data_IF_924676912465
#
_entry.id   IF_924676912465
#
_cell.length_a   1.000
_cell.length_b   1.000
_cell.length_c   1.000
_cell.angle_alpha   90.00
_cell.angle_beta   90.00
_cell.angle_gamma   90.00
#
_symmetry.space_group_name_H-M   'P 1'
#
loop_
_entity.id
_entity.type
_entity.pdbx_description
1 polymer ?
#
# COMPACT_ATOMS: atom_id res chain seq x y z
N UNK A 1 13.88 -3.22 27.23
CA UNK A 1 12.63 -2.82 27.51
C UNK A 1 12.53 -0.81 26.73
N UNK A 2 11.85 -0.44 25.66
CA UNK A 2 11.95 0.72 25.51
C UNK A 2 11.14 1.32 26.00
N UNK A 3 11.30 2.69 26.22
CA UNK A 3 10.35 4.11 27.46
C UNK A 3 10.16 5.18 26.05
N UNK A 4 9.12 5.45 25.91
CA UNK A 4 8.26 6.12 24.57
C UNK A 4 6.90 7.09 25.39
N UNK A 5 7.47 8.32 25.15
CA UNK A 5 6.17 9.35 26.12
C UNK A 5 5.32 8.72 25.06
N UNK A 6 3.87 9.25 25.34
CA UNK A 6 2.59 8.12 24.60
C UNK A 6 2.41 9.50 23.19
N UNK A 7 2.84 10.90 23.44
CA UNK A 7 2.75 11.70 21.74
C UNK A 7 3.93 10.86 20.96
N UNK A 8 5.01 10.19 21.28
CA UNK A 8 6.20 9.69 20.21
C UNK A 8 5.51 8.10 20.03
N UNK A 9 4.70 7.37 20.86
CA UNK A 9 4.22 5.87 20.48
C UNK A 9 3.11 6.75 19.66
N UNK A 10 2.20 7.46 19.43
CA UNK A 10 1.21 7.55 18.94
C UNK A 10 1.99 8.15 17.13
N UNK A 11 2.94 8.92 17.68
CA UNK A 11 3.48 9.58 16.28
C UNK A 11 4.28 8.12 15.37
N UNK A 12 4.92 7.35 16.07
CA UNK A 12 5.80 6.28 15.09
C UNK A 12 4.35 5.50 15.06
N UNK A 13 3.57 4.97 15.67
CA UNK A 13 2.24 4.45 15.57
C UNK A 13 1.80 4.89 13.92
N UNK A 14 1.75 6.09 13.91
CA UNK A 14 0.87 6.87 12.72
C UNK A 14 1.92 6.13 11.36
N UNK A 15 2.89 6.98 12.04
CA UNK A 15 3.97 6.74 10.50
C UNK A 15 4.42 5.05 9.56
N UNK A 16 3.97 4.10 11.21
CA UNK A 16 4.38 2.77 10.07
C UNK A 16 2.35 2.08 9.72
N UNK A 17 1.79 2.45 10.19
CA UNK A 17 0.16 2.19 10.28
C UNK A 17 -0.61 3.03 8.94
N UNK A 18 -0.90 4.04 9.65
CA UNK A 18 -2.00 5.07 9.15
C UNK A 18 -1.94 5.22 7.40
N UNK A 19 -0.53 5.49 7.18
CA UNK A 19 -0.72 5.40 4.81
C UNK A 19 -0.89 3.60 4.84
N UNK A 20 -0.35 3.18 5.54
CA UNK A 20 -0.44 1.45 5.20
C UNK A 20 -1.64 1.27 5.02
N UNK A 21 -2.62 1.27 5.96
CA UNK A 21 -4.20 1.05 5.88
C UNK A 21 -4.41 1.50 5.04
N UNK A 22 -4.58 3.00 4.87
CA UNK A 22 -5.16 4.02 3.69
C UNK A 22 -5.43 3.43 2.80
N UNK A 23 -4.11 2.81 2.07
CA UNK A 23 -3.62 2.15 0.84
C UNK A 23 -4.63 1.06 0.69
N UNK A 24 -4.49 0.37 1.47
CA UNK A 24 -5.15 -0.95 1.12
C UNK A 24 -6.40 -0.87 1.38
N UNK A 25 -7.30 -0.30 2.39
CA UNK A 25 -8.69 0.52 2.41
C UNK A 25 -9.23 1.07 1.00
N UNK A 26 -8.02 1.87 -0.16
CA UNK A 26 -8.46 2.43 -0.71
C UNK A 26 -8.40 0.84 -1.86
N UNK A 27 -7.66 0.18 -2.13
CA UNK A 27 -7.63 -0.83 -3.11
C UNK A 27 -8.49 -1.71 -3.07
N UNK A 28 -9.21 -2.03 -1.89
CA UNK A 28 -10.63 -2.89 -1.73
C UNK A 28 -11.76 -1.89 -1.99
N UNK A 29 -11.64 -1.12 -1.86
CA UNK A 29 -12.67 0.07 -2.48
C UNK A 29 -13.07 -0.07 -3.67
N UNK A 30 -11.71 0.26 -4.35
CA UNK A 30 -11.65 0.38 -6.10
C UNK A 30 -12.04 -0.70 -6.86
N UNK A 31 -11.35 -2.29 -6.19
CA UNK A 31 -12.00 -3.42 -6.56
C UNK A 31 -13.36 -3.67 -6.46
N UNK A 32 -13.70 -2.79 -5.38
CA UNK A 32 -15.50 -3.63 -5.18
C UNK A 32 -15.88 -2.20 -6.43
N UNK A 33 -15.78 -1.02 -6.81
CA UNK A 33 -16.15 0.01 -7.22
C UNK A 33 -16.45 -0.52 -8.95
N UNK A 34 -14.97 -1.15 -9.08
CA UNK A 34 -15.22 -1.89 -10.44
C UNK A 34 -15.58 -3.31 -10.43
N UNK A 35 -16.36 -3.84 -9.62
CA UNK A 35 -17.11 -5.14 -9.44
C UNK A 35 -16.06 -6.26 -9.90
N UNK A 36 -14.81 -6.15 -9.37
CA UNK A 36 -13.70 -6.81 -9.45
C UNK A 36 -13.14 -7.89 -8.46
N UNK A 37 -12.60 -9.38 -8.62
CA UNK A 37 -11.84 -9.82 -7.52
C UNK A 37 -10.30 -9.91 -8.47
N UNK A 38 -9.48 -9.33 -8.24
CA UNK A 38 -7.69 -8.92 -8.65
C UNK A 38 -7.27 -10.30 -8.91
N UNK A 39 -7.59 -11.22 -8.15
CA UNK A 39 -6.99 -12.71 -8.27
C UNK A 39 -7.62 -13.88 -9.74
N UNK A 40 -8.88 -13.28 -10.07
CA UNK A 40 -9.41 -13.85 -10.95
C UNK A 40 -9.02 -12.99 -12.16
N UNK A 41 -8.37 -12.11 -12.33
CA UNK A 41 -7.39 -11.16 -13.65
C UNK A 41 -6.36 -11.33 -13.63
N UNK A 42 -5.93 -11.85 -15.07
CA UNK A 42 -4.62 -12.47 -15.47
C UNK A 42 -3.84 -11.27 -14.82
N UNK A 43 -3.55 -10.36 -15.41
CA UNK A 43 -2.92 -8.55 -15.15
C UNK A 43 -2.45 -8.35 -13.63
N UNK A 44 -3.46 -8.96 -12.82
CA UNK A 44 -3.17 -9.04 -10.98
C UNK A 44 -2.41 -10.27 -10.38
N UNK A 45 -2.11 -11.42 -11.37
CA UNK A 45 -1.35 -12.00 -10.97
C UNK A 45 0.01 -12.35 -10.99
N UNK A 46 0.66 -12.68 -9.67
CA UNK A 46 1.74 -12.07 -9.52
C UNK A 46 2.51 -11.26 -8.75
N UNK A 47 3.65 -11.29 -8.41
CA UNK A 47 4.71 -10.29 -7.68
C UNK A 47 4.29 -9.35 -6.91
N UNK A 48 4.64 -8.16 -6.90
CA UNK A 48 3.60 -7.27 -5.83
C UNK A 48 2.18 -7.77 -6.14
N UNK A 49 1.22 -7.50 -7.04
CA UNK A 49 -0.17 -8.07 -6.79
C UNK A 49 -0.46 -8.67 -5.69
N UNK A 50 -0.15 -10.22 -5.81
CA UNK A 50 0.02 -10.68 -4.64
C UNK A 50 0.07 -10.39 -3.05
N UNK A 51 0.69 -9.66 -3.03
CA UNK A 51 0.96 -8.95 -1.75
C UNK A 51 0.13 -8.31 -1.21
N UNK A 52 -0.32 -7.59 -2.40
CA UNK A 52 -1.23 -6.61 -2.25
C UNK A 52 -2.62 -6.60 -2.12
N UNK A 53 -3.04 -7.90 -2.98
CA UNK A 53 -4.19 -9.04 -2.47
C UNK A 53 -4.21 -9.28 -1.02
N UNK A 54 -3.19 -9.93 -1.01
CA UNK A 54 -3.32 -10.92 0.47
C UNK A 54 -3.61 -9.99 1.45
N UNK A 55 -2.59 -8.75 1.83
CA UNK A 55 -2.84 -7.86 2.68
C UNK A 55 -4.36 -7.24 2.83
N UNK A 56 -4.63 -6.41 1.39
CA UNK A 56 -5.68 -5.90 1.74
C UNK A 56 -7.11 -7.03 1.69
N UNK A 57 -7.06 -8.02 1.68
CA UNK A 57 -7.93 -9.45 1.87
C UNK A 57 -7.85 -9.67 4.14
N UNK A 58 -6.57 -9.59 4.28
CA UNK A 58 -6.76 -9.53 5.46
C UNK A 58 -6.95 -8.59 6.22
N UNK A 59 -6.71 -7.34 5.73
CA UNK A 59 -6.97 -5.98 6.37
C UNK A 59 -8.65 -6.23 6.24
N UNK A 60 -9.73 -6.24 5.77
CA UNK A 60 -11.25 -6.38 5.57
C UNK A 60 -11.49 -8.00 6.49
N UNK A 61 -10.93 -8.68 6.14
CA UNK A 61 -11.22 -10.10 7.33
C UNK A 61 -11.18 -9.25 8.92
N UNK A 62 -10.94 -8.70 9.11
CA UNK A 62 -10.50 -8.11 10.47
C UNK A 62 -11.80 -6.93 10.61
N UNK A 63 -12.05 -6.72 12.08
CA UNK A 63 -13.17 -5.66 12.77
C UNK A 63 -12.68 -4.17 12.51
N UNK A 64 -13.37 -3.14 11.60
CA UNK A 64 -13.14 -1.92 11.36
C UNK A 64 -13.03 -0.80 12.53
N UNK A 65 -13.39 -1.34 13.37
CA UNK A 65 -12.82 0.10 14.81
C UNK A 65 -11.44 -0.18 14.82
N UNK A 66 -10.37 -1.31 14.71
CA UNK A 66 -9.30 -1.50 14.82
C UNK A 66 -8.49 -0.58 13.91
N UNK A 67 -8.73 -0.36 12.71
CA UNK A 67 -8.48 0.53 12.25
C UNK A 67 -8.76 1.89 12.40
N UNK A 68 -10.57 2.12 12.30
CA UNK A 68 -10.68 3.31 12.88
C UNK A 68 -9.87 4.09 14.06
N UNK A 69 -10.28 3.36 15.04
CA UNK A 69 -9.84 4.15 16.26
C UNK A 69 -8.50 5.01 15.74
N UNK A 70 -7.52 3.99 15.20
CA UNK A 70 -5.74 4.66 14.67
C UNK A 70 -6.45 5.68 13.93
N UNK A 71 -7.33 5.39 13.03
CA UNK A 71 -6.93 6.60 11.87
C UNK A 71 -7.62 7.77 12.49
N UNK A 72 -8.69 7.50 12.78
CA UNK A 72 -9.70 9.20 13.54
C UNK A 72 -9.56 9.56 14.61
N UNK A 73 -8.56 9.08 15.82
CA UNK A 73 -8.10 9.29 17.35
C UNK A 73 -6.77 10.15 17.24
N UNK A 74 -6.31 9.45 15.88
CA UNK A 74 -4.25 9.99 15.81
C UNK A 74 -4.13 11.41 14.99
N UNK A 75 -4.17 12.50 15.49
CA UNK A 75 -3.66 13.49 14.37
C UNK A 75 -2.71 13.44 13.54
N UNK A 76 -1.48 12.80 13.99
CA UNK A 76 -1.11 12.57 12.99
C UNK A 76 -1.71 11.37 11.88
N UNK A 77 -2.14 10.49 12.49
CA UNK A 77 -2.54 9.79 10.75
C UNK A 77 -3.41 10.50 10.69
N UNK A 78 -4.35 11.05 10.48
CA UNK A 78 -5.04 11.98 10.15
C UNK A 78 -4.17 13.10 8.98
N UNK A 79 -3.50 13.57 9.11
CA UNK A 79 -2.34 14.34 8.41
C UNK A 79 -1.42 13.52 7.33
N UNK A 80 -1.20 12.34 7.52
CA UNK A 80 -0.46 11.45 7.20
C UNK A 80 -1.78 10.61 5.82
N UNK A 81 -3.17 10.02 6.27
CA UNK A 81 -4.45 9.91 5.30
C UNK A 81 -4.25 10.95 5.19
N UNK A 82 -4.26 12.07 4.97
CA UNK A 82 -4.57 13.53 4.03
C UNK A 82 -3.84 13.48 2.73
N UNK A 83 -2.48 13.85 3.25
CA UNK A 83 -0.76 13.83 2.45
C UNK A 83 -1.33 12.62 1.34
N UNK A 84 -1.64 11.34 2.01
CA UNK A 84 -1.70 10.15 0.77
C UNK A 84 -2.58 10.15 -0.01
N UNK A 85 -3.88 10.74 0.05
CA UNK A 85 -4.66 11.28 -0.79
C UNK A 85 -4.31 11.94 -1.58
N UNK A 86 -4.01 12.86 -1.42
CA UNK A 86 -2.90 14.01 -2.14
C UNK A 86 -2.28 13.74 -3.32
N UNK A 87 -1.22 13.05 -2.42
CA UNK A 87 0.12 12.32 -3.22
C UNK A 87 -0.29 11.10 -4.37
N UNK A 88 -1.61 10.72 -3.66
CA UNK A 88 -1.92 9.81 -4.84
C UNK A 88 -2.54 10.71 -5.99
N UNK A 89 -3.85 11.53 -6.05
CA UNK A 89 -4.06 12.39 -6.58
C UNK A 89 -3.18 13.37 -7.52
N UNK A 90 -2.61 13.67 -7.18
CA UNK A 90 -1.60 14.37 -7.77
C UNK A 90 -0.71 14.36 -8.41
N UNK A 91 -0.18 13.06 -8.17
CA UNK A 91 0.27 11.81 -9.39
C UNK A 91 -0.31 11.13 -10.48
N UNK A 92 -1.07 10.66 -10.27
CA UNK A 92 -2.46 10.22 -11.36
C UNK A 92 -2.61 11.15 -12.19
N UNK A 93 -3.01 12.23 -11.95
CA UNK A 93 -2.79 14.06 -12.70
C UNK A 93 -1.68 13.65 -13.36
N UNK A 94 -0.45 13.69 -13.08
CA UNK A 94 0.54 13.63 -13.65
C UNK A 94 0.93 12.86 -14.92
N UNK A 95 0.34 11.13 -14.77
CA UNK A 95 0.33 9.96 -15.25
C UNK A 95 -1.01 10.19 -16.43
N UNK A 96 -2.38 10.86 -15.99
CA UNK A 96 -3.83 11.30 -16.80
C UNK A 96 -3.07 12.31 -17.78
N UNK A 97 -2.03 13.76 -17.66
CA UNK A 97 -1.78 14.23 -18.15
C UNK A 97 -0.18 14.14 -19.44
N UNK A 98 0.18 13.24 -19.04
CA UNK A 98 1.23 12.74 -19.90
C UNK A 98 2.61 13.21 -19.31
N UNK A 99 2.70 13.69 -18.15
CA UNK A 99 3.96 14.27 -17.85
C UNK A 99 4.95 13.78 -17.16
N UNK A 100 5.53 12.74 -18.39
CA UNK A 100 6.61 11.69 -18.00
C UNK A 100 7.89 12.47 -16.78
N UNK A 101 8.61 13.26 -17.60
CA UNK A 101 9.91 13.59 -16.89
C UNK A 101 8.88 14.42 -15.52
N UNK A 102 7.87 15.36 -15.42
CA UNK A 102 8.16 15.94 -14.16
C UNK A 102 7.18 14.21 -13.08
N UNK A 103 6.78 13.55 -13.67
CA UNK A 103 6.71 12.58 -12.81
C UNK A 103 7.66 11.58 -12.33
N UNK A 104 8.62 11.50 -13.82
CA UNK A 104 10.19 10.74 -13.13
C UNK A 104 11.09 11.28 -11.72
N UNK A 105 11.03 12.78 -12.13
CA UNK A 105 12.09 14.08 -11.47
C UNK A 105 10.93 13.32 -9.63
N UNK A 106 9.89 13.61 -9.80
CA UNK A 106 9.00 13.82 -8.37
C UNK A 106 9.14 12.42 -8.06
N UNK A 107 8.63 10.95 -8.42
CA UNK A 107 9.30 9.66 -7.85
C UNK A 107 10.36 9.49 -7.54
N UNK A 108 11.64 9.74 -8.79
CA UNK A 108 12.62 9.86 -8.32
C UNK A 108 13.54 10.51 -7.10
N UNK A 109 13.04 11.44 -6.75
CA UNK A 109 13.00 12.78 -5.80
C UNK A 109 12.93 12.35 -4.45
N UNK A 110 11.43 11.36 -4.49
CA UNK A 110 10.71 11.15 -3.20
C UNK A 110 11.72 9.26 -2.86
N UNK A 111 11.87 8.51 -3.86
CA UNK A 111 13.03 7.66 -3.19
C UNK A 111 14.35 7.63 -3.00
N UNK A 112 14.73 8.73 -3.27
CA UNK A 112 16.06 9.23 -2.83
C UNK A 112 16.15 9.44 -1.52
N UNK A 113 15.25 10.42 -1.32
CA UNK A 113 15.08 11.03 0.25
C UNK A 113 14.63 10.03 1.57
N UNK A 114 13.46 8.59 0.76
CA UNK A 114 12.79 7.85 1.85
C UNK A 114 14.11 6.59 1.80
N UNK A 115 14.95 6.25 0.62
CA UNK A 115 15.84 5.21 0.86
C UNK A 115 17.25 5.35 0.56
N UNK A 116 18.05 6.85 1.07
CA UNK A 116 18.84 6.94 0.57
C UNK A 116 19.87 5.90 0.98
N UNK A 117 21.21 6.26 0.19
CA UNK A 117 22.20 5.04 -0.11
C UNK A 117 22.68 4.55 1.59
N UNK A 118 22.80 5.87 2.56
CA UNK A 118 22.96 5.48 3.35
C UNK A 118 22.50 4.48 4.51
N UNK A 119 20.88 4.11 4.36
CA UNK A 119 20.03 3.24 4.78
C UNK A 119 20.60 2.11 4.33
N UNK A 120 21.62 1.53 4.83
CA UNK A 120 22.64 -0.17 4.69
C UNK A 120 22.33 -0.96 5.89
N UNK A 121 21.63 -2.17 5.20
CA UNK A 121 21.70 -3.25 6.32
C UNK A 121 20.12 -3.61 7.06
N UNK A 122 19.09 -3.58 6.08
CA UNK A 122 18.11 -4.33 6.37
C UNK A 122 17.52 -5.42 5.45
N UNK A 123 17.80 -7.02 5.47
CA UNK A 123 17.29 -7.84 4.68
C UNK A 123 16.28 -8.05 4.21
N UNK A 124 15.08 -6.95 3.39
CA UNK A 124 14.45 -7.34 3.44
C UNK A 124 14.35 -7.71 1.96
N UNK A 125 15.42 -9.18 1.72
CA UNK A 125 15.07 -9.59 0.14
C UNK A 125 13.71 -10.46 -0.18
N UNK A 126 12.48 -9.15 -0.22
CA UNK A 126 11.42 -10.26 -1.14
C UNK A 126 11.74 -10.00 -2.53
N UNK A 127 12.44 -11.25 -2.50
CA UNK A 127 12.43 -11.57 -4.01
C UNK A 127 11.24 -11.79 -5.17
N UNK A 128 10.99 -11.83 -6.03
CA UNK A 128 10.01 -12.15 -7.12
C UNK A 128 9.51 -14.03 -6.49
N UNK A 129 10.41 -14.54 -6.62
CA UNK A 129 10.28 -15.78 -6.67
C UNK A 129 9.84 -16.23 -4.77
N UNK A 130 9.90 -15.31 -3.40
CA UNK A 130 9.14 -15.32 -2.74
C UNK A 130 7.75 -14.74 -2.42
N UNK A 131 7.92 -13.88 -3.13
CA UNK A 131 6.44 -12.96 -3.34
C UNK A 131 5.41 -13.90 -4.31
N UNK A 132 5.99 -14.45 -5.57
CA UNK A 132 5.24 -15.77 -6.41
C UNK A 132 4.73 -16.68 -5.78
N UNK A 133 5.14 -17.63 -4.87
CA UNK A 133 4.60 -18.23 -3.72
C UNK A 133 3.42 -18.54 -3.27
N UNK A 134 2.91 -17.26 -2.63
CA UNK A 134 1.28 -16.87 -2.01
C UNK A 134 0.42 -16.75 -3.26
N UNK A 135 0.20 -17.15 -4.27
CA UNK A 135 -1.11 -16.51 -5.14
C UNK A 135 -1.99 -17.43 -4.90
N UNK A 136 -3.31 -16.59 -4.70
CA UNK A 136 -4.34 -17.07 -5.33
C UNK A 136 -5.08 -18.19 -6.19
N UNK A 137 -3.94 -17.50 -7.31
CA UNK A 137 -4.52 -18.05 -8.79
C UNK A 137 -2.84 -18.49 -9.41
N UNK A 138 -3.47 -19.45 -10.43
CA UNK A 138 -2.17 -19.75 -11.02
C UNK A 138 -1.54 -18.99 -11.79
N UNK A 139 -0.23 -19.06 -11.72
CA UNK A 139 0.39 -17.69 -12.54
C UNK A 139 0.48 -17.91 -14.03
N UNK A 140 0.47 -16.39 -14.49
CA UNK A 140 0.57 -15.97 -16.10
C UNK A 140 1.49 -16.52 -16.44
N UNK A 141 2.34 -16.99 -17.87
CA UNK A 141 3.31 -17.05 -18.36
C UNK A 141 4.47 -15.60 -18.63
N UNK A 142 3.78 -14.54 -18.59
CA UNK A 142 4.16 -13.45 -18.70
C UNK A 142 4.00 -12.43 -17.59
N UNK A 143 4.62 -11.20 -17.16
CA UNK A 143 3.54 -10.54 -15.98
C UNK A 143 3.35 -9.45 -17.25
N UNK A 144 2.47 -8.86 -16.20
CA UNK A 144 2.14 -7.78 -16.93
C UNK A 144 2.53 -6.38 -16.45
N UNK A 145 3.27 -4.97 -17.11
CA UNK A 145 3.55 -4.30 -16.16
C UNK A 145 2.48 -3.13 -15.85
N UNK A 146 3.08 -3.46 -14.59
CA UNK A 146 1.79 -2.03 -13.42
C UNK A 146 2.36 -0.64 -13.24
N UNK A 147 2.38 0.22 -12.98
CA UNK A 147 2.52 1.84 -12.40
C UNK A 147 2.41 1.47 -11.13
N UNK A 148 1.82 0.82 -10.40
CA UNK A 148 1.71 0.34 -8.78
C UNK A 148 1.43 2.13 -8.07
N UNK A 149 0.81 2.82 -8.71
CA UNK A 149 0.13 3.79 -8.22
C UNK A 149 0.33 4.32 -6.36
N UNK A 150 -0.58 3.01 -6.20
CA UNK A 150 -0.40 2.39 -4.37
C UNK A 150 0.71 2.51 -3.96
N UNK A 151 1.66 2.38 -4.53
CA UNK A 151 3.41 2.14 -4.25
C UNK A 151 4.30 3.48 -4.09
N UNK A 152 3.93 4.10 -5.50
CA UNK A 152 4.48 5.70 -6.03
C UNK A 152 3.62 6.35 -4.83
N UNK A 153 2.16 6.69 -4.68
CA UNK A 153 1.76 7.64 -3.33
C UNK A 153 2.23 7.32 -2.28
N UNK A 154 2.46 6.27 -1.64
CA UNK A 154 3.01 5.96 -0.39
C UNK A 154 4.47 6.77 -0.01
N UNK A 155 5.32 6.39 -1.31
CA UNK A 155 6.55 6.95 -1.24
C UNK A 155 6.86 8.77 -0.63
N UNK A 156 5.96 9.07 -2.01
CA UNK A 156 5.40 10.74 -2.00
C UNK A 156 5.06 10.94 -1.00
N UNK A 157 3.85 10.86 -0.13
CA UNK A 157 3.92 10.70 0.94
C UNK A 157 4.74 11.07 2.28
N UNK A 158 5.71 9.86 2.25
CA UNK A 158 6.42 10.03 2.60
C UNK A 158 7.51 11.03 3.13
N UNK A 159 7.86 11.09 1.96
CA UNK A 159 8.79 12.47 1.39
C UNK A 159 8.27 13.74 1.55
N UNK A 160 7.20 13.84 1.58
CA UNK A 160 5.92 15.34 1.42
C UNK A 160 6.20 15.74 3.10
N UNK A 161 5.83 14.42 4.15
CA UNK A 161 6.18 14.62 5.66
C UNK A 161 7.07 14.51 5.80
N UNK A 162 8.45 14.00 5.74
CA UNK A 162 10.01 14.05 5.84
C UNK A 162 9.83 13.09 7.14
N UNK A 163 8.92 11.53 6.60
CA UNK A 163 8.67 10.27 7.10
C UNK A 163 10.34 9.84 6.59
N UNK A 164 10.94 9.06 7.68
CA UNK A 164 11.68 7.84 7.27
C UNK A 164 11.66 6.48 7.63
N UNK A 165 10.88 5.73 7.10
CA UNK A 165 9.75 4.67 7.61
C UNK A 165 11.09 3.45 8.59
N UNK A 166 12.27 3.30 8.39
CA UNK A 166 13.17 2.79 9.02
C UNK A 166 13.45 3.31 10.46
N UNK A 167 13.18 4.73 10.54
CA UNK A 167 13.85 5.51 11.86
C UNK A 167 12.31 5.05 12.70
N UNK A 168 11.46 4.35 12.34
CA UNK A 168 10.06 4.24 13.35
C UNK A 168 9.71 2.91 13.75
N UNK A 169 11.02 1.85 13.15
CA UNK A 169 10.77 0.28 13.13
C UNK A 169 10.23 -0.35 14.24
N UNK A 170 10.42 0.26 15.15
CA UNK A 170 10.40 -0.27 16.71
C UNK A 170 8.53 -0.08 16.90
N UNK A 171 7.58 0.03 16.19
CA UNK A 171 6.22 -0.10 16.17
C UNK A 171 5.66 -0.06 14.64
N UNK A 172 6.78 -0.98 14.23
CA UNK A 172 6.48 -1.70 12.76
C UNK A 172 5.80 -2.71 13.03
N UNK A 173 4.79 -3.23 12.53
CA UNK A 173 4.15 -4.72 12.41
C UNK A 173 4.75 -5.22 10.92
N UNK A 174 4.23 -7.03 11.14
CA UNK A 174 4.31 -7.71 10.19
C UNK A 174 3.85 -6.80 8.71
N UNK A 175 2.86 -6.61 8.64
CA UNK A 175 2.15 -6.15 7.74
C UNK A 175 3.21 -5.08 6.98
N UNK A 176 3.29 -3.74 7.95
CA UNK A 176 4.31 -2.86 7.55
C UNK A 176 5.96 -3.05 7.03
N UNK A 177 6.15 -4.27 7.98
CA UNK A 177 7.70 -4.61 6.98
C UNK A 177 7.34 -5.45 5.76
N UNK A 178 6.17 -6.13 5.54
CA UNK A 178 6.30 -6.47 4.29
C UNK A 178 6.08 -5.87 3.39
N UNK A 179 5.14 -4.41 3.79
CA UNK A 179 4.80 -3.71 2.72
C UNK A 179 6.18 -2.56 2.26
N UNK A 180 6.54 -2.14 3.12
CA UNK A 180 7.98 -1.35 3.47
C UNK A 180 8.94 -2.47 2.40
N UNK A 181 9.63 -2.94 2.44
CA UNK A 181 10.08 -4.29 1.71
C UNK A 181 10.03 -4.54 0.24
N UNK A 182 8.26 -4.20 0.20
CA UNK A 182 7.84 -4.74 -1.30
C UNK A 182 8.23 -2.72 -1.86
N UNK A 183 7.92 -2.01 -1.56
CA UNK A 183 8.30 -0.25 -1.41
C UNK A 183 10.16 -0.54 -2.28
N UNK A 184 10.22 -0.58 -1.14
CA UNK A 184 11.71 -0.45 -1.09
C UNK A 184 12.15 -1.40 -2.29
N UNK A 185 11.94 -2.44 -2.53
CA UNK A 185 11.82 -3.06 -3.87
C UNK A 185 11.79 -2.61 -4.87
N UNK A 186 10.76 -2.48 -5.29
CA UNK A 186 10.45 -1.21 -6.61
C UNK A 186 11.46 -0.39 -6.51
N UNK A 187 11.71 0.73 -5.21
CA UNK A 187 12.46 1.98 -5.63
C UNK A 187 13.80 1.50 -5.78
N UNK A 188 14.67 0.73 -5.03
CA UNK A 188 15.94 0.35 -5.72
C UNK A 188 16.13 -0.38 -7.14
N UNK A 189 15.32 -1.10 -7.71
CA UNK A 189 14.91 -1.83 -9.14
C UNK A 189 15.14 -0.83 -9.93
N UNK A 190 15.95 0.04 -10.69
CA UNK A 190 16.09 1.00 -11.37
C UNK A 190 15.57 0.71 -12.30
N UNK A 191 16.10 -0.44 -13.15
CA UNK A 191 15.04 -1.30 -14.32
C UNK A 191 13.56 -1.41 -13.90
N UNK A 192 13.48 -1.67 -12.81
CA UNK A 192 11.37 -1.86 -12.76
C UNK A 192 10.89 -0.60 -12.86
N UNK A 193 11.55 0.69 -11.66
CA UNK A 193 11.26 2.01 -11.49
C UNK A 193 10.97 2.44 -12.92
N UNK A 194 11.76 2.68 -13.39
CA UNK A 194 11.89 3.12 -15.21
C UNK A 194 10.54 2.41 -16.03
N UNK A 195 10.46 1.06 -16.01
CA UNK A 195 8.98 0.38 -16.16
C UNK A 195 8.25 0.90 -15.65
N UNK A 196 8.21 0.99 -14.62
CA UNK A 196 6.79 1.73 -13.64
C UNK A 196 6.49 3.03 -14.17
N UNK A 197 7.41 3.79 -14.13
CA UNK A 197 7.24 5.27 -14.71
C UNK A 197 6.65 5.55 -16.07
N UNK A 198 7.17 4.62 -17.11
CA UNK A 198 7.03 4.41 -18.44
C UNK A 198 5.59 4.11 -18.46
N UNK A 199 5.20 2.68 -18.24
CA UNK A 199 3.65 2.49 -17.88
C UNK A 199 2.90 2.79 -17.21
N UNK A 200 2.98 4.25 -16.10
CA UNK A 200 2.14 4.75 -15.50
C UNK A 200 1.65 6.05 -16.77
N UNK A 201 2.70 6.58 -17.78
CA UNK A 201 2.09 7.66 -18.43
C UNK A 201 1.32 6.96 -20.14
N UNK A 202 2.30 5.64 -20.48
CA UNK A 202 2.18 5.55 -22.02
C UNK A 202 1.02 3.60 -21.86
N UNK A 203 0.71 3.33 -20.91
CA UNK A 203 -0.46 2.44 -20.95
C UNK A 203 -1.56 2.52 -20.29
N UNK A 204 -2.87 2.24 -20.72
CA UNK A 204 -3.87 2.79 -20.40
C UNK A 204 -4.83 1.51 -19.41
N UNK A 205 -3.78 -0.19 -19.31
CA UNK A 205 -4.49 -1.46 -18.71
C UNK A 205 -4.88 -0.95 -17.84
N UNK A 206 -4.70 0.05 -16.28
CA UNK A 206 -4.57 0.12 -15.29
C UNK A 206 -5.37 1.23 -14.89
N UNK A 207 -5.46 2.32 -16.01
CA UNK A 207 -5.97 3.48 -15.49
C UNK A 207 -7.27 3.81 -15.14
N UNK A 208 -8.27 3.07 -15.50
CA UNK A 208 -9.27 3.33 -14.88
C UNK A 208 -9.49 2.45 -13.37
N UNK A 209 -8.71 1.20 -12.77
CA UNK A 209 -8.78 0.99 -11.67
C UNK A 209 -7.68 2.37 -10.79
N UNK A 210 -6.96 2.67 -11.35
CA UNK A 210 -6.08 3.76 -10.48
C UNK A 210 -7.22 5.17 -10.28
N UNK A 211 -7.73 5.19 -11.11
CA UNK A 211 -9.17 6.42 -11.10
C UNK A 211 -9.88 6.07 -9.84
N UNK A 212 -10.38 4.80 -9.73
CA UNK A 212 -11.28 4.54 -8.59
C UNK A 212 -10.73 4.51 -7.30
N UNK A 213 -9.14 3.81 -7.45
CA UNK A 213 -8.11 4.39 -6.49
C UNK A 213 -8.03 5.48 -5.89
N UNK A 214 -8.37 6.57 -6.59
CA UNK A 214 -7.58 7.91 -6.10
C UNK A 214 -8.95 8.16 -5.69
N UNK A 215 -10.04 7.91 -6.04
CA UNK A 215 -11.63 8.34 -5.30
C UNK A 215 -11.69 7.65 -4.17
N UNK A 216 -11.33 6.13 -4.24
CA UNK A 216 -11.01 5.83 -2.58
C UNK A 216 -10.22 6.32 -1.90
N UNK A 217 -9.16 6.75 -1.99
CA UNK A 217 -8.11 7.12 -1.15
C UNK A 217 -8.56 8.46 -0.61
N UNK A 218 -9.18 9.86 -1.62
CA UNK A 218 -9.72 10.95 -1.25
C UNK A 218 -11.16 10.55 0.24
N UNK A 219 -12.19 9.95 -0.99
CA UNK A 219 -13.05 9.30 0.53
C UNK A 219 -12.58 8.68 1.80
N UNK A 220 -11.91 7.98 1.96
CA UNK A 220 -11.19 7.22 3.52
C UNK A 220 -10.34 8.68 4.04
N UNK A 221 -9.87 9.70 2.92
CA UNK A 221 -9.04 10.52 3.87
C UNK A 221 -10.57 11.29 4.40
N UNK A 222 -11.18 12.14 3.64
CA UNK A 222 -12.52 12.42 4.16
C UNK A 222 -13.38 12.35 5.25
N UNK A 223 -13.44 10.46 5.20
CA UNK A 223 -14.22 9.89 6.31
C UNK A 223 -13.01 9.96 7.51
N UNK A 224 -11.61 9.76 7.66
CA UNK A 224 -10.97 10.14 8.70
C UNK A 224 -11.04 11.62 9.46
N UNK A 225 -10.66 12.63 7.90
CA UNK A 225 -10.63 14.16 8.51
C UNK A 225 -11.58 14.60 9.44
N UNK A 226 -13.13 13.90 8.98
CA UNK A 226 -14.17 14.54 9.89
C UNK A 226 -14.95 13.61 10.88
N UNK A 227 -13.93 12.86 11.25
CA UNK A 227 -14.13 11.76 12.11
C UNK A 227 -15.41 11.11 12.26
N UNK A 228 -15.96 10.53 11.00
CA UNK A 228 -17.11 9.94 11.02
C UNK A 228 -16.84 8.37 10.96
N UNK A 229 -16.93 8.38 12.67
CA UNK A 229 -17.34 6.42 12.99
C UNK A 229 -18.14 5.79 12.03
N UNK A 230 -19.41 6.31 11.80
CA UNK A 230 -20.27 5.21 11.56
C UNK A 230 -20.02 5.29 9.77
N UNK A 231 -19.70 6.27 9.32
CA UNK A 231 -19.48 6.07 7.95
C UNK A 231 -18.25 5.40 7.30
N UNK A 232 -17.26 5.44 8.03
CA UNK A 232 -16.09 4.67 8.48
C UNK A 232 -16.60 3.26 8.54
N UNK A 233 -17.89 2.98 9.57
CA UNK A 233 -18.23 1.83 9.49
C UNK A 233 -18.59 1.34 8.57
N UNK A 234 -19.96 1.92 7.77
CA UNK A 234 -20.69 1.10 6.97
C UNK A 234 -19.84 1.29 5.48
N UNK A 235 -18.65 2.29 4.90
CA UNK A 235 -17.40 2.12 4.10
C UNK A 235 -16.67 0.73 4.51
N UNK A 236 -16.49 0.53 5.42
CA UNK A 236 -15.60 -0.43 5.75
C UNK A 236 -16.78 -2.02 5.83
N UNK A 237 -17.48 -2.00 6.21
CA UNK A 237 -18.47 -3.67 6.39
C UNK A 237 -18.93 -3.64 4.84
N UNK A 238 -19.61 -2.57 4.22
CA UNK A 238 -19.78 -2.76 2.90
C UNK A 238 -18.85 -3.50 1.67
N UNK A 239 -17.81 -3.53 1.46
CA UNK A 239 -16.27 -3.63 1.17
C UNK A 239 -16.77 -5.15 1.53
N UNK A 240 -16.34 -5.40 3.20
CA UNK A 240 -16.38 -6.63 4.09
C UNK A 240 -17.18 -7.34 3.31
N UNK A 241 -18.26 -7.05 3.08
CA UNK A 241 -19.25 -7.69 2.62
C UNK A 241 -19.65 -8.44 1.24
N UNK A 242 -18.81 -7.44 0.73
CA UNK A 242 -18.13 -8.19 -0.81
C UNK A 242 -17.70 -8.95 -0.78
N UNK A 243 -16.34 -9.13 0.02
CA UNK A 243 -15.14 -10.07 -0.29
C UNK A 243 -15.37 -11.39 0.73
N UNK A 244 -16.83 -11.07 1.49
CA UNK A 244 -17.03 -12.61 2.66
C UNK A 244 -16.94 -13.92 2.14
N UNK A 245 -17.65 -14.11 0.15
CA UNK A 245 -17.28 -15.66 0.32
C UNK A 245 -15.55 -16.29 0.14
N UNK A 246 -14.48 -15.21 -0.18
CA UNK A 246 -13.25 -15.00 -0.73
C UNK A 246 -12.56 -14.98 1.22
N UNK A 247 -12.95 -14.82 2.02
CA UNK A 247 -11.96 -14.54 3.12
C UNK A 247 -11.21 -15.98 3.57
N UNK A 248 -11.69 -17.19 4.12
CA UNK A 248 -11.87 -18.31 4.38
C UNK A 248 -10.27 -19.00 3.48
N UNK A 249 -9.85 -18.50 2.45
CA UNK A 249 -9.27 -18.99 1.70
C UNK A 249 -7.95 -17.87 1.57
N UNK A 250 -8.14 -16.70 1.24
CA UNK A 250 -7.63 -15.29 1.17
C UNK A 250 -6.98 -15.46 2.98
N UNK A 251 -7.70 -15.61 4.02
CA UNK A 251 -6.88 -15.77 5.37
C UNK A 251 -5.84 -16.66 5.27
N UNK A 252 -6.13 -17.96 4.84
CA UNK A 252 -5.43 -19.18 4.90
C UNK A 252 -3.81 -18.71 4.28
N UNK A 253 -4.27 -18.31 3.22
CA UNK A 253 -2.56 -18.11 2.05
C UNK A 253 -1.97 -16.86 3.12
N UNK A 254 -2.62 -15.40 3.06
CA UNK A 254 -2.03 -14.85 3.92
C UNK A 254 -1.60 -15.13 5.08
N UNK A 255 -2.25 -15.62 5.53
CA UNK A 255 -1.18 -16.24 7.12
C UNK A 255 0.13 -17.36 6.90
N UNK A 256 0.13 -18.12 5.72
CA UNK A 256 1.19 -18.66 5.26
C UNK A 256 1.93 -17.46 4.81
N UNK A 257 2.05 -17.02 3.81
CA UNK A 257 2.71 -15.73 3.36
C UNK A 257 3.59 -15.29 4.66
N UNK A 258 2.82 -14.42 5.52
CA UNK A 258 3.47 -13.50 6.51
C UNK A 258 4.55 -14.84 6.96
N UNK A 259 3.89 -16.18 7.63
CA UNK A 259 4.75 -16.92 8.20
C UNK A 259 6.04 -17.40 7.46
N UNK A 260 6.10 -17.20 5.96
CA UNK A 260 7.46 -17.23 5.57
C UNK A 260 8.46 -16.34 5.41
N UNK A 261 7.46 -15.17 5.09
CA UNK A 261 8.40 -13.89 5.25
C UNK A 261 8.99 -13.47 6.41
N UNK A 262 8.13 -13.81 7.54
CA UNK A 262 8.58 -13.60 9.18
C UNK A 262 10.18 -14.42 9.26
N UNK A 263 10.02 -15.96 8.75
CA UNK A 263 11.13 -16.43 9.10
C UNK A 263 12.34 -15.87 8.27
N UNK A 264 11.97 -15.86 6.83
CA UNK A 264 13.32 -15.63 6.03
C UNK A 264 13.64 -14.08 6.39
N UNK A 265 13.17 -13.19 7.32
CA UNK A 265 13.70 -11.80 7.92
C UNK A 265 14.08 -11.76 9.10
N UNK A 266 13.88 -13.02 9.95
CA UNK A 266 14.92 -13.04 11.06
C UNK A 266 16.25 -13.72 10.70
N UNK A 267 15.82 -14.53 9.88
CA UNK A 267 18.10 -14.98 9.50
C UNK A 267 18.44 -13.67 8.93
#
# INVERSE_FOLDING_TARGET
>A
MVFLSGEKHDRITADTQAVTHAAFLSMGTAWAANQQFPWEIDRYVGGIENVKINITLRIYANKWHVYAGLAILNPAAKEQIRQYAQSVTELYKLMLGGHREELAQRIKTAGAAVFSKDTVHHNLLLGDEVLDKFSLSKRPNERTPNNHLSLLGIVDCWWKLGIVPYDHMICSTPLFRIWLGVTEYLFRNETLLDEVIKTAVSDNTFRSDDLEFTFAARAWSECVSFGAFDAYRARFENIQQYFAPRFPEAVRVGNEMIQEIMTRTQQ
#
